data_IF_629279210813
#
_entry.id   IF_629279210813
#
_cell.length_a   1.000
_cell.length_b   1.000
_cell.length_c   1.000
_cell.angle_alpha   90.00
_cell.angle_beta   90.00
_cell.angle_gamma   90.00
#
_symmetry.space_group_name_H-M   'P 1'
#
loop_
_entity.id
_entity.type
_entity.pdbx_description
1 polymer ?
#
# COMPACT_ATOMS: atom_id res chain seq x y z
N UNK A 1 23.95 17.64 -14.93
CA UNK A 1 23.86 18.05 -13.74
C UNK A 1 24.45 16.54 -12.71
N UNK A 2 25.14 16.20 -11.86
CA UNK A 2 25.24 15.60 -10.22
C UNK A 2 24.44 16.06 -9.51
N UNK A 3 23.43 15.90 -9.25
CA UNK A 3 23.00 15.73 -7.81
C UNK A 3 24.00 15.66 -7.02
N UNK A 4 24.82 16.29 -5.61
CA UNK A 4 25.73 15.90 -5.07
C UNK A 4 25.03 15.00 -4.01
N UNK A 5 24.88 13.90 -3.92
CA UNK A 5 24.90 12.58 -2.87
C UNK A 5 24.96 12.84 -1.76
N UNK A 6 24.62 13.79 -0.85
CA UNK A 6 24.81 13.87 0.77
C UNK A 6 24.22 12.14 0.74
N UNK A 7 25.25 11.25 0.90
CA UNK A 7 25.52 9.95 2.14
C UNK A 7 24.09 10.30 3.25
N UNK A 8 23.54 10.79 3.34
CA UNK A 8 21.96 10.31 4.05
C UNK A 8 21.51 9.38 3.90
N UNK A 9 22.24 8.41 4.20
CA UNK A 9 22.08 6.55 4.47
C UNK A 9 20.12 6.51 4.23
N UNK A 10 19.18 5.97 3.90
CA UNK A 10 18.00 5.98 3.73
C UNK A 10 18.28 4.90 5.22
N UNK A 11 17.22 5.33 6.36
CA UNK A 11 17.25 4.26 7.60
C UNK A 11 15.73 3.82 7.38
N UNK A 12 15.51 2.56 7.11
CA UNK A 12 13.94 1.84 7.83
C UNK A 12 14.01 1.22 8.94
N UNK A 13 12.99 1.95 9.59
CA UNK A 13 12.13 1.37 10.54
C UNK A 13 10.92 0.69 10.44
N UNK A 14 10.90 -0.96 10.97
CA UNK A 14 10.05 -1.66 10.71
C UNK A 14 8.96 -1.46 12.15
N UNK A 15 7.49 -1.04 11.50
CA UNK A 15 7.09 -1.05 12.67
C UNK A 15 6.14 -1.93 12.46
N UNK A 16 5.76 -2.58 13.70
CA UNK A 16 4.63 -3.74 14.17
C UNK A 16 4.01 -3.30 15.42
N UNK A 17 2.74 -4.12 15.41
CA UNK A 17 1.82 -3.55 16.42
C UNK A 17 2.50 -3.71 17.92
N UNK A 18 3.58 -4.15 18.32
CA UNK A 18 4.53 -3.97 19.24
C UNK A 18 5.11 -2.59 19.59
N UNK A 19 6.20 -2.24 18.80
CA UNK A 19 6.02 -0.70 19.02
C UNK A 19 5.88 0.60 18.09
N UNK A 20 4.09 0.40 17.54
CA UNK A 20 3.25 1.55 16.67
C UNK A 20 3.37 2.52 17.66
N UNK A 21 2.82 2.73 18.88
CA UNK A 21 2.88 3.84 19.30
C UNK A 21 4.13 4.83 19.63
N UNK A 22 4.80 4.09 19.82
CA UNK A 22 6.66 4.41 19.73
C UNK A 22 6.81 5.37 19.06
N UNK A 23 7.00 4.24 17.44
CA UNK A 23 7.66 5.06 16.58
C UNK A 23 6.22 5.86 15.89
N UNK A 24 5.19 6.05 15.98
CA UNK A 24 4.14 7.01 15.56
C UNK A 24 4.33 8.15 16.31
N UNK A 25 4.76 8.05 18.03
CA UNK A 25 5.24 9.38 19.02
C UNK A 25 6.32 9.84 17.75
N UNK A 26 7.34 9.29 17.79
CA UNK A 26 8.53 9.59 17.03
C UNK A 26 8.33 10.35 15.33
N UNK A 27 7.56 9.95 14.83
CA UNK A 27 7.42 10.19 13.26
C UNK A 27 6.60 11.66 13.49
N UNK A 28 5.43 11.45 14.57
CA UNK A 28 4.83 12.87 14.57
C UNK A 28 5.64 14.02 14.92
N UNK A 29 6.93 14.17 16.12
CA UNK A 29 8.01 14.96 16.24
C UNK A 29 8.82 15.33 15.09
N UNK A 30 8.66 14.75 14.20
CA UNK A 30 10.17 14.52 12.84
C UNK A 30 8.96 15.75 11.69
N UNK A 31 7.68 15.55 11.68
CA UNK A 31 6.92 16.38 11.27
C UNK A 31 6.83 17.67 11.02
N UNK A 32 7.22 18.22 12.15
CA UNK A 32 7.72 19.40 12.87
C UNK A 32 8.28 20.42 11.81
N UNK A 33 9.48 19.28 11.70
CA UNK A 33 11.09 19.77 11.31
C UNK A 33 11.36 19.10 9.46
N UNK A 34 10.34 18.32 9.25
CA UNK A 34 10.30 17.41 7.82
C UNK A 34 9.16 17.26 7.55
N UNK A 35 8.21 18.21 6.81
CA UNK A 35 6.61 18.19 6.48
C UNK A 35 6.76 18.17 5.38
N UNK A 36 7.35 16.67 4.48
CA UNK A 36 7.72 16.52 3.43
C UNK A 36 7.42 14.78 3.25
N UNK A 37 6.13 14.39 3.04
CA UNK A 37 5.79 12.91 3.06
C UNK A 37 6.01 12.33 1.75
N UNK A 38 6.62 10.96 1.89
CA UNK A 38 6.56 10.19 0.52
C UNK A 38 6.01 9.15 1.23
N UNK A 39 4.85 8.54 0.36
CA UNK A 39 3.92 7.33 0.30
C UNK A 39 4.29 6.37 -0.55
N UNK A 40 3.97 5.22 -0.15
CA UNK A 40 4.27 3.79 -0.72
C UNK A 40 3.29 2.95 -0.09
N UNK A 41 2.30 1.55 -0.69
CA UNK A 41 1.87 1.36 -0.24
C UNK A 41 1.92 -0.17 -0.65
N UNK A 42 1.67 -1.40 -0.69
CA UNK A 42 1.78 -2.84 -0.61
C UNK A 42 0.55 -3.61 -0.60
N UNK A 43 -0.44 -4.05 -1.72
CA UNK A 43 -1.74 -4.51 -1.45
C UNK A 43 -1.26 -6.03 -2.08
N UNK A 44 -2.15 -6.75 -1.46
CA UNK A 44 -2.21 -8.77 -2.54
C UNK A 44 -2.53 -8.11 -3.94
N UNK A 45 -1.59 -9.19 -4.70
CA UNK A 45 -2.53 -8.71 -6.01
C UNK A 45 -3.46 -9.41 -6.59
N UNK A 46 -4.75 -9.09 -6.35
CA UNK A 46 -5.92 -9.33 -6.92
C UNK A 46 -6.85 -8.19 -7.96
N UNK A 47 -7.04 -9.29 -9.10
CA UNK A 47 -7.80 -8.47 -9.70
C UNK A 47 -9.28 -8.73 -9.91
N UNK A 48 -9.84 -7.58 -9.25
CA UNK A 48 -11.48 -7.56 -9.14
C UNK A 48 -12.05 -7.12 -10.30
N UNK A 49 -12.99 -7.83 -11.35
CA UNK A 49 -13.46 -6.65 -12.85
C UNK A 49 -15.00 -6.34 -12.49
N UNK A 50 -15.62 -5.38 -12.41
CA UNK A 50 -16.36 -4.79 -12.65
C UNK A 50 -17.55 -5.34 -13.38
N UNK A 51 -18.78 -5.77 -13.11
CA UNK A 51 -19.46 -6.32 -13.79
C UNK A 51 -20.88 -5.32 -14.39
N UNK A 52 -20.57 -4.75 -15.65
CA UNK A 52 -21.76 -3.77 -16.01
C UNK A 52 -20.96 -3.04 -17.33
N UNK A 53 -22.33 -2.84 -17.65
CA UNK A 53 -22.13 -1.99 -18.78
C UNK A 53 -21.08 -0.17 -18.39
N UNK A 54 -20.30 -0.55 -18.74
CA UNK A 54 -19.16 1.32 -18.77
C UNK A 54 -19.52 2.07 -19.62
N UNK A 55 -19.43 3.28 -19.23
CA UNK A 55 -19.85 4.09 -20.87
C UNK A 55 -18.50 4.63 -21.32
N UNK A 56 -17.42 4.45 -19.95
CA UNK A 56 -16.55 4.65 -20.56
C UNK A 56 -14.91 4.58 -19.95
N UNK A 57 -13.40 4.26 -20.99
CA UNK A 57 -12.56 3.67 -20.78
C UNK A 57 -12.18 4.25 -18.89
N UNK A 58 -12.33 5.90 -18.56
CA UNK A 58 -12.04 6.25 -17.42
C UNK A 58 -12.69 5.31 -16.36
N UNK A 59 -13.92 5.81 -16.30
CA UNK A 59 -15.25 5.05 -15.46
C UNK A 59 -14.82 3.78 -14.99
N UNK A 60 -14.39 2.86 -16.19
CA UNK A 60 -14.30 1.24 -15.73
C UNK A 60 -12.28 1.18 -15.32
N UNK A 61 -11.52 2.16 -15.09
CA UNK A 61 -10.37 2.07 -14.48
C UNK A 61 -10.56 2.45 -12.90
N UNK A 62 -11.24 3.52 -13.03
CA UNK A 62 -11.64 3.91 -11.52
C UNK A 62 -12.39 2.95 -10.93
N UNK A 63 -13.18 2.31 -11.25
CA UNK A 63 -14.29 1.26 -10.61
C UNK A 63 -13.44 0.10 -10.54
N UNK A 64 -12.45 -0.26 -10.96
CA UNK A 64 -11.45 -1.44 -11.37
C UNK A 64 -10.66 -1.01 -10.05
N UNK A 65 -10.13 0.46 -9.74
CA UNK A 65 -8.89 0.33 -8.69
C UNK A 65 -10.16 0.65 -7.39
N UNK A 66 -11.67 1.28 -7.66
CA UNK A 66 -12.24 1.28 -6.44
C UNK A 66 -12.82 -0.27 -5.27
N UNK A 67 -12.97 -0.86 -6.37
CA UNK A 67 -13.24 -2.02 -6.03
C UNK A 67 -12.10 -3.14 -5.70
N UNK A 68 -10.94 -2.34 -6.01
CA UNK A 68 -9.78 -3.53 -5.28
C UNK A 68 -9.03 -2.24 -3.81
N UNK A 69 -9.12 -1.50 -3.75
CA UNK A 69 -8.64 -0.78 -2.89
C UNK A 69 -9.72 -1.11 -1.48
N UNK A 70 -11.32 -1.20 -1.77
CA UNK A 70 -11.91 -1.37 -0.65
C UNK A 70 -12.36 -3.23 -0.25
N UNK A 71 -11.72 -3.75 -1.15
CA UNK A 71 -11.94 -5.48 -1.30
C UNK A 71 -10.28 -5.94 -0.67
N UNK A 72 -9.26 -5.00 -0.35
CA UNK A 72 -8.11 -5.46 -0.11
C UNK A 72 -7.60 -4.76 1.26
N UNK A 73 -7.32 -5.50 2.17
CA UNK A 73 -6.39 -5.23 3.01
C UNK A 73 -5.30 -5.05 3.11
N UNK A 74 -4.82 -3.63 3.47
CA UNK A 74 -3.49 -3.21 2.91
C UNK A 74 -2.14 -4.26 4.20
N UNK A 75 -1.26 -4.57 3.60
CA UNK A 75 -0.44 -5.41 3.83
C UNK A 75 0.80 -4.67 4.32
N UNK A 76 1.44 -3.34 3.53
CA UNK A 76 2.56 -2.25 4.07
C UNK A 76 1.80 -0.72 3.80
N UNK A 77 2.77 0.06 4.32
CA UNK A 77 2.95 1.42 4.44
C UNK A 77 3.89 2.10 4.76
N UNK A 78 4.84 2.17 3.79
CA UNK A 78 5.94 2.92 3.56
C UNK A 78 5.69 4.44 3.89
N UNK A 79 6.21 5.48 4.68
CA UNK A 79 6.20 6.95 5.15
C UNK A 79 7.80 7.17 5.37
N UNK A 80 8.27 7.99 4.40
CA UNK A 80 9.51 8.86 4.34
C UNK A 80 9.08 10.35 4.77
N UNK A 81 10.30 10.72 5.17
CA UNK A 81 9.64 11.96 5.95
C UNK A 81 11.76 12.71 4.99
N UNK A 82 10.83 14.08 4.43
CA UNK A 82 11.81 14.67 3.68
C UNK A 82 11.54 16.23 4.39
N UNK A 83 12.74 17.36 4.06
CA UNK A 83 12.25 18.67 4.70
C UNK A 83 12.13 19.15 2.56
N UNK A 84 11.79 20.77 2.93
CA UNK A 84 12.06 21.40 1.41
C UNK A 84 12.90 21.58 0.28
N UNK A 85 14.46 20.67 0.80
CA UNK A 85 15.29 20.45 0.65
C UNK A 85 15.84 19.46 -0.32
N UNK A 86 14.75 18.36 -0.01
CA UNK A 86 14.69 17.14 -0.25
C UNK A 86 15.80 16.25 0.69
N UNK A 87 16.22 16.77 2.00
CA UNK A 87 16.94 15.80 3.13
C UNK A 87 16.23 15.51 3.72
N UNK A 88 16.90 14.42 4.57
CA UNK A 88 16.58 13.67 5.68
C UNK A 88 16.62 14.02 6.64
N UNK A 89 15.97 13.33 8.00
CA UNK A 89 16.31 13.48 9.36
C UNK A 89 17.70 12.64 9.43
N UNK A 90 18.61 12.97 10.82
CA UNK A 90 19.41 12.19 11.10
C UNK A 90 18.53 10.86 11.59
N UNK A 91 18.93 9.99 11.15
CA UNK A 91 18.41 8.66 12.16
C UNK A 91 17.43 8.06 11.15
N UNK A 92 16.11 7.42 11.62
CA UNK A 92 15.66 7.11 11.01
C UNK A 92 14.57 8.13 9.92
N UNK A 93 14.32 7.74 8.80
CA UNK A 93 13.45 8.83 7.69
C UNK A 93 12.57 8.22 7.13
N UNK A 94 12.31 6.56 7.60
CA UNK A 94 11.40 5.91 6.31
C UNK A 94 10.73 4.96 7.94
N UNK A 95 9.71 4.73 7.94
CA UNK A 95 8.94 4.15 8.95
C UNK A 95 8.31 2.82 7.69
N UNK A 96 8.16 1.81 7.79
CA UNK A 96 7.39 1.32 6.83
C UNK A 96 6.42 0.30 8.31
N UNK A 97 5.43 0.33 7.97
CA UNK A 97 4.40 -0.03 8.72
C UNK A 97 3.86 -1.33 8.34
N UNK A 98 3.86 -2.51 9.18
CA UNK A 98 3.26 -4.14 8.36
C UNK A 98 2.07 -4.24 9.44
N UNK A 99 0.81 -4.28 8.08
CA UNK A 99 -0.35 -4.85 8.70
C UNK A 99 -0.30 -6.39 8.70
N UNK A 100 -1.45 -6.59 9.98
CA UNK A 100 -1.68 -8.07 10.22
C UNK A 100 -2.21 -8.35 8.49
N UNK A 101 -1.84 -9.25 7.92
CA UNK A 101 -2.45 -10.12 7.10
C UNK A 101 -2.80 -11.37 7.12
N UNK A 102 -3.47 -12.10 6.77
CA UNK A 102 -3.57 -13.32 6.60
C UNK A 102 -4.26 -14.21 5.26
N UNK A 103 -3.33 -14.41 4.50
CA UNK A 103 -3.67 -14.66 3.20
C UNK A 103 -4.84 -15.63 2.77
N UNK A 104 -4.93 -16.40 3.65
CA UNK A 104 -6.12 -17.72 3.69
C UNK A 104 -7.57 -16.96 4.14
N UNK A 105 -7.61 -16.03 4.97
CA UNK A 105 -8.75 -15.54 5.56
C UNK A 105 -8.86 -14.52 5.15
N UNK A 106 -8.36 -13.39 4.60
CA UNK A 106 -8.51 -12.24 3.63
C UNK A 106 -9.45 -12.42 2.76
N UNK A 107 -8.38 -13.15 1.90
CA UNK A 107 -8.86 -13.56 0.51
C UNK A 107 -10.21 -14.54 0.42
N UNK A 108 -9.92 -15.47 1.48
CA UNK A 108 -11.35 -16.04 1.39
C UNK A 108 -12.58 -14.95 2.11
N UNK A 109 -12.86 -14.25 2.60
CA UNK A 109 -13.46 -12.79 2.86
C UNK A 109 -14.02 -12.43 1.63
N UNK A 110 -12.52 -11.82 1.35
CA UNK A 110 -13.09 -10.94 -0.39
C UNK A 110 -14.00 -11.96 -1.29
N UNK A 111 -13.67 -13.48 -1.55
CA UNK A 111 -14.24 -14.29 -2.69
C UNK A 111 -15.57 -14.37 -1.78
N UNK A 112 -16.18 -14.34 -0.61
CA UNK A 112 -17.54 -14.82 -0.20
C UNK A 112 -18.43 -13.54 -0.08
N UNK A 113 -17.66 -12.67 -0.23
CA UNK A 113 -18.47 -10.89 -0.36
C UNK A 113 -19.37 -10.80 -1.53
N UNK A 114 -18.01 -11.02 -2.70
CA UNK A 114 -18.12 -10.64 -3.75
C UNK A 114 -17.57 -12.29 -5.10
N UNK A 115 -18.75 -13.25 -4.72
CA UNK A 115 -18.53 -14.23 -4.73
C UNK A 115 -19.27 -13.85 -6.87
N UNK A 116 -19.71 -13.12 -7.15
CA UNK A 116 -20.17 -12.46 -8.45
C UNK A 116 -19.11 -11.76 -9.06
N UNK A 117 -17.79 -11.03 -8.93
CA UNK A 117 -17.09 -9.88 -9.19
C UNK A 117 -15.87 -10.30 -9.32
N UNK A 118 -15.33 -11.55 -9.10
CA UNK A 118 -13.60 -11.30 -9.06
C UNK A 118 -13.52 -12.63 -9.78
N UNK A 119 -12.79 -12.51 -11.00
CA UNK A 119 -12.13 -13.42 -11.86
C UNK A 119 -10.62 -13.47 -11.47
N UNK A 120 -9.84 -14.43 -11.69
CA UNK A 120 -8.58 -14.97 -11.22
C UNK A 120 -7.80 -14.80 -12.68
N UNK A 121 -6.85 -14.26 -13.24
CA UNK A 121 -5.78 -14.79 -13.97
C UNK A 121 -4.43 -15.09 -13.50
N UNK A 122 -4.32 -15.95 -13.25
CA UNK A 122 -2.84 -16.57 -12.36
C UNK A 122 -1.69 -16.51 -14.33
N UNK A 123 -0.39 -15.73 -14.38
CA UNK A 123 0.49 -16.33 -15.07
C UNK A 123 0.53 -17.73 -15.31
N UNK A 124 0.00 -18.86 -16.31
CA UNK A 124 -0.37 -19.86 -16.64
C UNK A 124 -1.77 -20.27 -16.32
N UNK A 125 -2.66 -19.94 -16.72
CA UNK A 125 -4.25 -20.54 -16.60
C UNK A 125 -5.57 -19.57 -16.17
N UNK A 126 -6.03 -19.42 -17.24
CA UNK A 126 -7.21 -18.89 -17.00
C UNK A 126 -8.38 -20.09 -16.12
N UNK A 127 -8.57 -20.02 -14.49
CA UNK A 127 -9.44 -20.94 -13.94
C UNK A 127 -10.52 -19.85 -13.73
N UNK A 128 -12.20 -20.56 -14.28
CA UNK A 128 -13.11 -19.71 -13.67
C UNK A 128 -13.19 -20.78 -12.69
N UNK A 129 -13.43 -20.87 -11.43
CA UNK A 129 -13.85 -21.93 -10.50
C UNK A 129 -15.40 -21.81 -10.81
N UNK A 130 -16.58 -22.53 -10.98
CA UNK A 130 -17.39 -22.27 -10.76
C UNK A 130 -17.63 -23.24 -9.41
N UNK A 131 -17.87 -23.10 -8.87
CA UNK A 131 -18.32 -23.29 -7.02
C UNK A 131 -19.90 -23.10 -7.19
#
# INVERSE_FOLDING_TARGET
>A
MPAALVENSQVICKVWASNLEEEMWKSQEILFSYSYIAMDTEFPIVVVRPIGELRTLIDYQYQLLWCTVDLLKIIQLGLTFTNEKGEYPSGINTWQFNFKFKLTEDIKTCFNEYRRYIYFRFRRGVFALNL
#
